data_IF_893538596658
#
_entry.id   IF_893538596658
#
_cell.length_a   1.000
_cell.length_b   1.000
_cell.length_c   1.000
_cell.angle_alpha   90.00
_cell.angle_beta   90.00
_cell.angle_gamma   90.00
#
_symmetry.space_group_name_H-M   'P 1'
#
loop_
_entity.id
_entity.type
_entity.pdbx_description
1 polymer ?
#
# COMPACT_ATOMS: atom_id res chain seq x y z
N UNK A 1 -21.36 -33.16 32.32
CA UNK A 1 -20.18 -32.52 32.13
C UNK A 1 -19.38 -32.65 30.41
N UNK A 2 -20.20 -32.62 30.01
CA UNK A 2 -19.49 -32.66 28.26
C UNK A 2 -19.89 -31.49 27.35
N UNK A 3 -20.68 -30.51 27.24
CA UNK A 3 -20.60 -29.53 26.77
C UNK A 3 -19.67 -28.38 26.58
N UNK A 4 -19.01 -28.16 27.60
CA UNK A 4 -17.98 -27.28 27.61
C UNK A 4 -16.95 -27.54 26.84
N UNK A 5 -16.68 -28.98 26.25
CA UNK A 5 -15.31 -28.94 25.40
C UNK A 5 -15.84 -29.07 23.85
N UNK A 6 -17.18 -28.99 23.61
CA UNK A 6 -17.76 -29.17 22.49
C UNK A 6 -17.76 -27.91 21.56
N UNK A 7 -17.60 -26.49 21.96
CA UNK A 7 -17.21 -25.47 21.72
C UNK A 7 -16.31 -24.99 21.29
N UNK A 8 -15.27 -25.11 21.96
CA UNK A 8 -13.67 -24.78 21.84
C UNK A 8 -13.24 -25.29 20.19
N UNK A 9 -13.75 -26.69 20.51
CA UNK A 9 -13.42 -27.76 19.19
C UNK A 9 -14.57 -27.58 18.13
N UNK A 10 -15.69 -26.88 17.83
CA UNK A 10 -16.42 -26.11 16.07
C UNK A 10 -15.68 -25.09 16.42
N UNK A 11 -15.53 -24.05 17.27
CA UNK A 11 -14.86 -22.75 16.97
C UNK A 11 -13.39 -22.69 15.90
N UNK A 12 -12.16 -24.17 16.62
CA UNK A 12 -11.44 -24.15 15.85
C UNK A 12 -11.53 -24.92 14.42
N UNK A 13 -12.29 -25.69 14.48
CA UNK A 13 -13.14 -26.32 13.02
C UNK A 13 -13.62 -25.33 12.35
N UNK A 14 -14.54 -24.28 12.12
CA UNK A 14 -14.73 -23.34 11.70
C UNK A 14 -13.67 -22.34 11.47
N UNK A 15 -12.68 -22.15 11.65
CA UNK A 15 -11.52 -21.23 11.50
C UNK A 15 -10.43 -21.46 10.74
N UNK A 16 -10.38 -22.64 11.18
CA UNK A 16 -9.51 -23.87 10.01
C UNK A 16 -10.46 -23.76 8.62
N UNK A 17 -12.03 -24.25 8.25
CA UNK A 17 -12.66 -23.98 6.94
C UNK A 17 -12.74 -22.71 6.49
N UNK A 18 -12.96 -21.59 7.48
CA UNK A 18 -12.73 -20.24 7.22
C UNK A 18 -11.83 -19.99 6.49
N UNK A 19 -10.40 -20.24 6.89
CA UNK A 19 -8.65 -20.47 6.87
C UNK A 19 -9.14 -20.80 5.23
N UNK A 20 -9.04 -22.24 5.17
CA UNK A 20 -9.34 -22.91 3.64
C UNK A 20 -10.10 -22.45 2.49
N UNK A 21 -11.18 -22.00 3.04
CA UNK A 21 -11.88 -21.02 1.55
C UNK A 21 -11.33 -19.83 1.22
N UNK A 22 -10.31 -19.12 2.15
CA UNK A 22 -9.93 -17.74 1.70
C UNK A 22 -8.88 -18.69 0.61
N UNK A 23 -8.36 -19.65 1.51
CA UNK A 23 -6.80 -20.05 0.79
C UNK A 23 -7.07 -20.38 -0.75
N UNK A 24 -7.96 -21.37 -1.34
CA UNK A 24 -8.47 -21.84 -2.49
C UNK A 24 -8.74 -20.80 -3.09
N UNK A 25 -9.64 -19.70 -2.63
CA UNK A 25 -9.97 -18.54 -3.51
C UNK A 25 -8.76 -17.96 -4.39
N UNK A 26 -7.43 -18.08 -3.77
CA UNK A 26 -6.29 -17.51 -4.21
C UNK A 26 -5.39 -18.67 -5.00
N UNK A 27 -5.97 -19.63 -4.60
CA UNK A 27 -5.62 -20.73 -5.57
C UNK A 27 -5.64 -21.30 -7.07
N UNK A 28 -6.99 -20.28 -7.15
CA UNK A 28 -7.51 -20.52 -8.79
C UNK A 28 -7.55 -19.09 -8.95
N UNK A 29 -6.14 -18.12 -10.20
CA UNK A 29 -6.61 -17.72 -11.07
C UNK A 29 -5.18 -18.19 -11.91
N UNK A 30 -5.62 -18.68 -12.90
CA UNK A 30 -4.96 -18.86 -14.31
C UNK A 30 -3.64 -18.00 -14.07
N UNK A 31 -2.39 -18.53 -15.11
CA UNK A 31 -1.06 -17.96 -14.71
C UNK A 31 -1.00 -17.16 -15.49
N UNK A 32 -1.04 -15.42 -15.12
CA UNK A 32 -0.53 -14.25 -15.79
C UNK A 32 0.85 -15.08 -16.69
N UNK A 33 0.99 -14.99 -17.89
CA UNK A 33 1.86 -14.83 -18.57
C UNK A 33 2.74 -13.44 -17.85
N UNK A 34 3.77 -14.03 -17.27
CA UNK A 34 4.74 -12.68 -17.26
C UNK A 34 5.31 -12.24 -18.68
N UNK A 35 4.78 -11.11 -19.41
CA UNK A 35 4.92 -10.48 -20.64
C UNK A 35 5.63 -8.85 -20.05
N UNK A 36 7.06 -8.75 -19.88
CA UNK A 36 7.16 -7.77 -19.55
C UNK A 36 6.79 -6.55 -20.69
N UNK A 37 5.76 -5.99 -20.36
CA UNK A 37 5.24 -4.70 -21.63
C UNK A 37 5.49 -3.83 -20.36
N UNK A 38 6.66 -3.26 -20.86
CA UNK A 38 7.04 -1.88 -21.10
C UNK A 38 6.24 -0.82 -21.81
N UNK A 39 4.65 -0.51 -21.25
CA UNK A 39 4.00 0.61 -21.87
C UNK A 39 3.06 0.70 -20.43
N UNK A 40 3.55 2.17 -20.41
CA UNK A 40 2.49 3.37 -20.40
C UNK A 40 1.60 3.21 -19.72
N UNK A 41 1.21 2.58 -18.53
CA UNK A 41 -0.01 2.74 -17.64
C UNK A 41 0.49 2.43 -16.38
N UNK A 42 1.63 3.29 -16.04
CA UNK A 42 1.75 3.14 -14.11
C UNK A 42 0.52 4.36 -13.33
N UNK A 43 -0.72 3.95 -13.51
CA UNK A 43 -1.41 4.60 -12.66
C UNK A 43 -1.83 4.04 -11.56
N UNK A 44 -1.09 3.67 -11.12
CA UNK A 44 -1.54 2.98 -9.53
C UNK A 44 -0.61 3.54 -8.65
N UNK A 45 -0.63 3.87 -7.40
CA UNK A 45 0.64 4.18 -6.46
C UNK A 45 1.55 5.37 -6.69
N UNK A 46 0.59 6.82 -6.76
CA UNK A 46 1.34 8.03 -5.72
C UNK A 46 0.08 9.31 -5.79
N UNK A 47 -1.81 8.84 -5.95
CA UNK A 47 -2.55 9.66 -5.92
C UNK A 47 -2.18 9.96 -4.49
N UNK A 48 -1.72 9.57 -3.47
CA UNK A 48 -2.07 9.68 -2.25
C UNK A 48 -2.22 11.31 -1.37
N UNK A 49 -1.03 11.79 -1.73
CA UNK A 49 -0.52 12.90 -0.70
C UNK A 49 -1.59 14.43 -0.65
N UNK A 50 -2.16 14.37 -1.84
CA UNK A 50 -2.87 15.83 -2.14
C UNK A 50 -4.64 15.47 -2.29
N UNK A 51 -5.18 14.30 -2.23
CA UNK A 51 -6.58 14.37 -1.76
C UNK A 51 -7.27 13.19 -0.77
N UNK A 52 -5.47 13.23 0.05
CA UNK A 52 -5.29 12.91 1.79
C UNK A 52 -6.25 14.15 2.14
N UNK A 53 -6.19 15.09 2.19
CA UNK A 53 -6.98 16.19 2.79
C UNK A 53 -8.69 16.23 2.67
N UNK A 54 -8.87 15.90 1.41
CA UNK A 54 -10.55 15.70 1.35
C UNK A 54 -11.38 14.65 1.40
N UNK A 55 -10.44 13.67 1.31
CA UNK A 55 -10.61 12.54 1.65
C UNK A 55 -10.65 11.67 3.08
N UNK A 56 -10.70 12.91 3.93
CA UNK A 56 -10.36 12.40 5.22
C UNK A 56 -11.77 12.94 6.03
N UNK A 57 -12.43 13.52 5.47
CA UNK A 57 -13.41 13.76 5.36
C UNK A 57 -15.23 12.59 5.00
N UNK A 58 -14.10 12.35 3.71
CA UNK A 58 -15.08 11.31 3.06
C UNK A 58 -15.62 9.88 3.69
N UNK A 59 -14.41 9.29 4.31
CA UNK A 59 -14.58 8.02 4.97
C UNK A 59 -15.20 8.39 6.27
N UNK A 60 -14.61 9.19 6.90
CA UNK A 60 -15.64 9.54 8.43
C UNK A 60 -17.16 9.96 7.82
N UNK A 61 -17.42 10.42 6.73
CA UNK A 61 -18.71 10.91 6.57
C UNK A 61 -19.12 9.52 5.92
N UNK A 62 -18.65 8.98 4.75
CA UNK A 62 -19.25 7.58 5.04
C UNK A 62 -19.42 6.74 6.05
N UNK A 63 -18.88 6.76 7.03
CA UNK A 63 -18.76 5.78 8.17
C UNK A 63 -20.20 6.38 8.94
N UNK A 64 -19.97 7.83 9.45
CA UNK A 64 -21.05 8.89 9.92
C UNK A 64 -22.53 8.74 9.57
N UNK A 65 -22.75 8.44 8.20
CA UNK A 65 -23.94 8.64 7.03
C UNK A 65 -24.03 7.24 7.11
N UNK A 66 -23.46 5.89 7.23
CA UNK A 66 -23.85 4.44 7.38
C UNK A 66 -24.58 4.43 8.11
N UNK A 67 -23.65 4.31 8.97
CA UNK A 67 -23.77 4.19 10.87
C UNK A 67 -24.87 4.65 11.66
N UNK A 68 -25.42 5.96 10.81
CA UNK A 68 -26.49 6.96 11.62
C UNK A 68 -25.60 7.37 13.09
N UNK A 69 -24.05 7.28 13.22
CA UNK A 69 -23.56 7.40 14.53
C UNK A 69 -24.27 8.57 15.36
N UNK A 70 -24.24 9.16 16.63
CA UNK A 70 -24.43 10.28 17.22
C UNK A 70 -23.80 11.04 17.39
N UNK A 71 -23.56 11.96 17.70
CA UNK A 71 -22.60 13.44 18.44
C UNK A 71 -21.19 12.85 19.08
N UNK A 72 -21.75 12.14 20.28
CA UNK A 72 -20.36 11.38 21.22
C UNK A 72 -19.43 10.63 20.66
N UNK A 73 -20.49 9.50 19.67
CA UNK A 73 -19.97 8.96 19.10
C UNK A 73 -19.26 8.76 17.75
N UNK A 74 -19.77 10.21 16.70
CA UNK A 74 -19.10 10.91 16.14
C UNK A 74 -17.78 11.26 16.45
N UNK A 75 -17.25 11.78 17.58
CA UNK A 75 -16.31 12.41 17.95
C UNK A 75 -15.43 11.59 18.55
N UNK A 76 -15.53 10.81 19.18
CA UNK A 76 -14.92 9.36 19.14
C UNK A 76 -14.02 8.51 17.84
N UNK A 77 -14.99 8.57 16.91
CA UNK A 77 -14.88 7.85 15.28
C UNK A 77 -13.67 8.55 15.13
N UNK A 78 -13.84 10.28 14.97
CA UNK A 78 -12.96 11.55 14.49
C UNK A 78 -11.73 10.63 15.12
N UNK A 79 -11.57 10.71 16.10
CA UNK A 79 -10.34 10.84 17.20
C UNK A 79 -9.56 9.45 16.63
N UNK A 80 -10.25 8.02 16.87
CA UNK A 80 -9.93 7.09 16.23
C UNK A 80 -9.00 7.02 15.04
N UNK A 81 -9.82 7.55 14.03
CA UNK A 81 -9.02 7.71 12.56
C UNK A 81 -7.89 8.84 12.71
N UNK A 82 -8.17 9.75 12.83
CA UNK A 82 -7.14 10.35 13.80
C UNK A 82 -5.61 10.00 14.24
N UNK A 83 -6.29 9.53 15.22
CA UNK A 83 -4.84 8.81 15.91
C UNK A 83 -3.91 7.64 15.10
N UNK A 84 -5.03 6.85 14.46
CA UNK A 84 -4.37 5.76 13.16
C UNK A 84 -3.88 6.39 12.39
N UNK A 85 -4.19 7.13 11.79
CA UNK A 85 -3.29 8.28 10.30
C UNK A 85 -2.12 9.04 10.80
N UNK A 86 -2.06 9.29 11.90
CA UNK A 86 -0.58 9.48 12.68
C UNK A 86 0.31 8.74 12.85
N UNK A 87 -0.13 7.41 13.44
CA UNK A 87 0.57 5.99 13.46
C UNK A 87 1.11 5.29 12.34
N UNK A 88 -0.01 5.65 11.18
CA UNK A 88 0.23 5.05 9.92
C UNK A 88 1.67 6.17 8.73
N UNK A 89 1.59 7.34 9.88
CA UNK A 89 2.43 8.41 8.65
C UNK A 89 3.96 8.40 9.26
N UNK A 90 3.91 7.72 10.68
CA UNK A 90 5.04 7.49 11.37
C UNK A 90 5.85 5.68 11.14
N UNK A 91 4.84 4.91 10.67
CA UNK A 91 5.28 3.56 10.05
C UNK A 91 5.90 4.25 8.62
N UNK A 92 5.21 4.76 8.00
CA UNK A 92 5.30 5.08 6.74
C UNK A 92 6.84 5.51 6.41
N UNK A 93 7.04 7.06 7.41
CA UNK A 93 8.46 7.43 7.87
C UNK A 93 9.25 6.39 7.98
N UNK A 94 9.58 5.76 8.68
CA UNK A 94 10.23 4.68 9.05
C UNK A 94 10.86 3.46 8.26
N UNK A 95 9.39 3.04 7.65
CA UNK A 95 9.64 2.43 6.26
C UNK A 95 10.58 3.26 4.83
N UNK A 96 10.19 4.05 5.00
CA UNK A 96 10.32 5.08 3.67
C UNK A 96 12.12 5.13 4.00
N UNK A 97 12.98 5.51 4.93
CA UNK A 97 14.33 5.00 4.94
C UNK A 97 14.64 3.91 4.92
N UNK A 98 14.40 2.88 5.15
CA UNK A 98 14.64 1.73 5.24
C UNK A 98 14.70 0.84 3.45
N UNK A 99 13.82 2.02 2.86
CA UNK A 99 13.72 1.85 1.74
C UNK A 99 14.00 1.97 0.36
N UNK A 100 15.09 3.03 1.26
CA UNK A 100 15.81 4.02 0.36
C UNK A 100 17.26 3.46 0.45
N UNK A 101 17.54 2.47 1.57
CA UNK A 101 18.99 2.17 1.41
C UNK A 101 19.06 1.12 1.07
N UNK A 102 17.24 0.14 0.99
CA UNK A 102 17.73 -1.33 0.15
C UNK A 102 17.47 -1.13 -1.30
N UNK A 103 17.27 0.04 -1.80
CA UNK A 103 17.40 0.71 -3.06
C UNK A 103 18.64 0.84 -3.69
N UNK A 104 19.09 1.48 -2.41
CA UNK A 104 20.80 2.02 -3.11
C UNK A 104 21.37 0.40 -2.45
N UNK A 105 21.53 -0.30 -1.93
CA UNK A 105 21.87 -1.49 -1.74
C UNK A 105 21.71 -2.29 -3.35
N UNK A 106 20.61 -2.24 -3.25
CA UNK A 106 19.85 -3.13 -4.65
C UNK A 106 20.98 -2.85 -6.57
N UNK A 107 20.80 -1.21 -6.05
CA UNK A 107 21.16 -0.94 -7.21
C UNK A 107 23.05 -1.16 -7.38
N UNK A 108 23.57 -0.56 -5.87
CA UNK A 108 25.19 -1.24 -6.13
C UNK A 108 25.11 -2.55 -6.18
N UNK A 109 24.44 -3.76 -6.03
CA UNK A 109 24.86 -5.08 -6.48
C UNK A 109 24.56 -5.39 -7.73
N UNK A 110 23.28 -5.14 -8.34
CA UNK A 110 22.99 -4.64 -9.76
C UNK A 110 24.32 -4.11 -10.46
N UNK A 111 24.94 -3.12 -10.15
CA UNK A 111 25.97 -2.44 -10.84
C UNK A 111 27.36 -2.93 -10.84
N UNK A 112 27.49 -3.75 -9.62
CA UNK A 112 28.82 -4.57 -9.30
C UNK A 112 28.98 -5.60 -10.32
N UNK A 113 27.51 -6.42 -11.02
CA UNK A 113 27.61 -7.61 -12.36
C UNK A 113 27.27 -6.96 -13.58
N UNK A 114 27.66 -5.48 -13.75
CA UNK A 114 27.68 -5.00 -15.37
C UNK A 114 29.15 -4.61 -15.54
N UNK A 115 28.87 -4.53 -17.06
CA UNK A 115 30.15 -4.41 -17.48
C UNK A 115 30.24 -2.78 -17.69
N UNK A 116 31.57 -2.01 -17.87
CA UNK A 116 31.81 -0.66 -17.55
C UNK A 116 30.28 -0.19 -18.84
N UNK A 117 30.49 -0.43 -20.10
CA UNK A 117 29.53 -0.08 -20.38
C UNK A 117 27.89 -0.01 -20.72
N UNK A 118 27.64 -1.27 -19.29
CA UNK A 118 26.25 -1.39 -19.16
C UNK A 118 26.28 -0.60 -17.71
N UNK A 119 27.28 -0.26 -17.10
CA UNK A 119 27.12 0.61 -15.96
C UNK A 119 26.53 1.90 -16.74
N UNK A 120 27.00 2.27 -17.65
CA UNK A 120 26.89 3.67 -18.03
C UNK A 120 25.70 3.74 -18.83
N UNK A 121 24.95 2.93 -19.30
CA UNK A 121 23.39 2.58 -19.22
C UNK A 121 22.56 2.80 -18.02
N UNK A 122 23.09 1.64 -17.19
CA UNK A 122 22.07 1.91 -15.88
C UNK A 122 22.17 2.95 -15.52
N UNK A 123 23.31 3.98 -14.90
CA UNK A 123 23.13 5.32 -14.07
C UNK A 123 22.20 6.41 -15.05
N UNK A 124 22.43 5.80 -16.37
CA UNK A 124 21.54 6.90 -17.31
C UNK A 124 19.83 6.96 -16.93
N UNK A 125 19.53 5.33 -17.02
CA UNK A 125 18.57 5.04 -16.75
C UNK A 125 17.87 5.20 -15.49
N UNK A 126 18.57 4.94 -14.10
CA UNK A 126 18.82 5.26 -12.87
C UNK A 126 18.07 7.30 -12.66
N UNK A 127 19.12 7.58 -13.56
CA UNK A 127 18.93 9.37 -13.14
C UNK A 127 17.87 9.81 -14.00
N UNK A 128 17.61 8.96 -15.25
CA UNK A 128 16.42 9.26 -15.80
C UNK A 128 14.91 9.28 -15.14
N UNK A 129 15.07 7.99 -14.42
CA UNK A 129 13.86 8.00 -13.24
C UNK A 129 13.89 8.80 -12.09
N UNK A 130 14.79 9.56 -11.47
CA UNK A 130 14.85 10.06 -10.79
C UNK A 130 14.22 11.52 -11.12
N UNK A 131 14.96 12.27 -12.08
CA UNK A 131 14.38 13.10 -13.28
C UNK A 131 13.13 13.39 -13.43
N UNK A 132 12.59 11.99 -13.85
CA UNK A 132 11.09 11.97 -13.97
C UNK A 132 10.30 12.10 -12.75
N UNK A 133 10.46 11.46 -11.57
CA UNK A 133 10.06 11.63 -10.13
C UNK A 133 10.26 13.43 -9.65
N UNK A 134 11.31 14.02 -9.89
CA UNK A 134 11.26 14.97 -9.61
C UNK A 134 10.70 16.26 -10.46
N UNK A 135 10.53 16.22 -11.65
CA UNK A 135 9.90 17.06 -12.36
C UNK A 135 8.25 16.61 -11.99
N UNK A 136 7.93 15.49 -11.95
CA UNK A 136 6.72 14.81 -11.34
C UNK A 136 5.95 15.81 -10.13
N UNK A 137 6.48 16.22 -9.42
CA UNK A 137 7.16 16.74 -7.72
C UNK A 137 7.16 18.39 -8.43
N UNK A 138 7.70 18.55 -8.87
CA UNK A 138 7.62 20.47 -9.34
C UNK A 138 6.41 20.69 -10.11
N UNK A 139 6.25 20.07 -11.26
CA UNK A 139 5.44 20.31 -11.88
C UNK A 139 3.83 20.26 -11.21
N UNK A 140 3.47 19.83 -9.81
CA UNK A 140 2.57 19.84 -9.29
C UNK A 140 1.41 19.15 -10.11
N UNK A 141 1.07 17.87 -10.20
CA UNK A 141 0.09 17.40 -11.14
C UNK A 141 -1.43 18.50 -12.28
N UNK A 142 -0.56 18.45 -13.35
CA UNK A 142 -1.89 18.54 -14.39
C UNK A 142 -3.40 18.40 -13.52
N UNK A 143 -3.96 19.51 -13.35
CA UNK A 143 -5.23 19.12 -12.50
C UNK A 143 -5.62 20.26 -11.57
N UNK A 144 -4.71 20.43 -10.89
CA UNK A 144 -5.24 21.60 -9.67
C UNK A 144 -4.67 23.12 -10.86
N UNK A 145 -6.12 23.75 -11.43
CA UNK A 145 -6.49 24.91 -11.54
C UNK A 145 -7.97 24.76 -11.33
#
# INVERSE_FOLDING_TARGET
MKKELIYPVLLAVISVVAGLAVGLTIARKPRYDFRPRFEGKGMMECDMRKKDMERKDEIFEKISSRLKLNEGQKEEVKNILKTSRDEAKEVFKASKEKLAGLKEKTNTEIRSMLSKDQQAEFDKMIGEMKCKMDRFKERGMPGTK
#
